data_IF_217093397138
#
_entry.id   IF_217093397138
#
_cell.length_a   1.000
_cell.length_b   1.000
_cell.length_c   1.000
_cell.angle_alpha   90.00
_cell.angle_beta   90.00
_cell.angle_gamma   90.00
#
_symmetry.space_group_name_H-M   'P 1'
#
loop_
_entity.id
_entity.type
_entity.pdbx_description
1 polymer ?
#
# COMPACT_ATOMS: atom_id res chain seq x y z
N UNK A 1 -89.41 56.35 5.02
CA UNK A 1 -89.29 54.87 4.50
C UNK A 1 -87.59 54.53 4.56
N UNK A 2 -87.83 53.56 5.44
CA UNK A 2 -85.69 53.02 5.53
C UNK A 2 -85.19 52.25 4.60
N UNK A 3 -84.53 52.31 3.93
CA UNK A 3 -84.02 51.77 3.04
C UNK A 3 -83.38 50.39 3.65
N UNK A 4 -84.05 49.57 3.37
CA UNK A 4 -83.60 47.85 4.01
C UNK A 4 -82.02 47.47 2.93
N UNK A 5 -81.20 47.71 3.98
CA UNK A 5 -80.03 47.11 3.04
C UNK A 5 -80.33 45.81 3.47
N UNK A 6 -79.99 45.15 2.56
CA UNK A 6 -79.99 43.64 2.03
C UNK A 6 -77.84 43.53 2.57
N UNK A 7 -77.70 42.65 3.52
CA UNK A 7 -76.44 42.06 3.81
C UNK A 7 -76.34 40.85 3.08
N UNK A 8 -75.97 40.52 1.93
CA UNK A 8 -75.74 39.09 1.49
C UNK A 8 -74.84 38.53 2.30
N UNK A 9 -75.08 37.22 3.03
CA UNK A 9 -74.66 36.30 4.43
C UNK A 9 -73.90 35.13 3.27
N UNK A 10 -73.32 34.66 3.92
CA UNK A 10 -72.03 33.40 2.64
C UNK A 10 -72.13 33.02 4.30
N UNK A 11 -71.66 31.18 4.05
CA UNK A 11 -71.87 30.27 5.26
C UNK A 11 -70.31 30.21 5.37
N UNK A 12 -69.57 30.32 6.64
CA UNK A 12 -68.04 29.99 6.07
C UNK A 12 -67.77 28.43 6.65
N UNK A 13 -67.23 28.48 5.69
CA UNK A 13 -66.97 26.22 4.97
C UNK A 13 -66.15 25.89 6.40
N UNK A 14 -65.52 26.41 7.06
CA UNK A 14 -65.06 25.89 8.38
C UNK A 14 -66.11 25.71 9.41
N UNK A 15 -66.66 26.41 9.93
CA UNK A 15 -67.66 26.25 11.32
C UNK A 15 -69.35 26.31 10.62
N UNK A 16 -69.82 26.52 9.61
CA UNK A 16 -70.94 26.94 9.27
C UNK A 16 -71.75 27.93 9.32
N UNK A 17 -70.89 28.70 10.64
CA UNK A 17 -71.75 29.75 10.79
C UNK A 17 -72.17 30.82 9.56
N UNK A 18 -73.08 31.64 9.62
CA UNK A 18 -73.35 32.83 8.41
C UNK A 18 -72.61 34.24 8.97
N UNK A 19 -72.16 34.42 8.14
CA UNK A 19 -71.43 35.63 7.93
C UNK A 19 -71.85 36.71 6.54
N UNK A 20 -72.27 37.87 7.13
CA UNK A 20 -71.86 38.81 6.00
C UNK A 20 -70.27 38.59 4.93
N UNK A 21 -70.43 38.32 3.86
CA UNK A 21 -70.21 38.16 2.92
C UNK A 21 -68.56 38.89 3.23
N UNK A 22 -68.34 40.38 3.44
CA UNK A 22 -67.79 41.02 3.44
C UNK A 22 -66.85 40.86 4.84
N UNK A 23 -67.35 39.91 5.65
CA UNK A 23 -66.55 38.81 6.98
C UNK A 23 -65.71 37.89 6.73
N UNK A 24 -65.75 37.60 5.35
CA UNK A 24 -65.12 36.22 4.94
C UNK A 24 -63.69 36.78 4.07
N UNK A 25 -62.83 35.83 4.37
CA UNK A 25 -61.80 35.97 3.90
C UNK A 25 -61.38 34.81 3.37
N UNK A 26 -60.65 34.90 2.14
CA UNK A 26 -60.39 33.82 0.94
C UNK A 26 -59.07 33.17 1.80
N UNK A 27 -58.99 31.75 1.57
CA UNK A 27 -57.85 31.33 1.85
C UNK A 27 -57.38 31.00 0.61
N UNK A 28 -56.00 30.46 0.44
CA UNK A 28 -55.17 29.86 -0.57
C UNK A 28 -55.50 28.45 -1.25
N UNK A 29 -56.36 27.69 -1.11
CA UNK A 29 -57.49 26.98 -1.12
C UNK A 29 -58.50 27.34 -1.83
N UNK A 30 -58.88 28.44 -1.62
CA UNK A 30 -60.30 29.19 -2.07
C UNK A 30 -61.37 28.81 -1.72
N UNK A 31 -61.04 28.85 -0.47
CA UNK A 31 -62.35 28.41 0.87
C UNK A 31 -61.98 30.01 1.45
N UNK A 32 -64.04 30.38 1.54
CA UNK A 32 -64.53 31.12 2.63
C UNK A 32 -64.49 31.29 3.85
N UNK A 33 -63.58 31.59 4.61
CA UNK A 33 -63.90 31.55 6.48
C UNK A 33 -63.39 32.97 7.06
N UNK A 34 -64.26 33.10 7.96
CA UNK A 34 -64.04 33.98 9.10
C UNK A 34 -62.90 34.12 10.01
N UNK A 35 -62.98 35.40 10.73
CA UNK A 35 -61.82 36.03 10.96
C UNK A 35 -61.35 34.85 12.35
N UNK A 36 -62.42 34.78 13.00
CA UNK A 36 -62.16 33.44 13.66
C UNK A 36 -61.75 32.18 13.14
N UNK A 37 -61.75 31.64 11.83
CA UNK A 37 -61.72 30.03 11.60
C UNK A 37 -60.22 30.80 11.13
N UNK A 38 -59.49 31.70 10.55
CA UNK A 38 -58.81 32.15 9.85
C UNK A 38 -57.44 32.45 10.73
N UNK A 39 -57.84 32.98 11.80
CA UNK A 39 -56.51 32.74 13.05
C UNK A 39 -55.79 31.99 13.72
N UNK A 40 -55.91 31.03 12.68
CA UNK A 40 -55.71 29.30 13.33
C UNK A 40 -54.85 28.60 12.08
N UNK A 41 -54.35 29.51 10.82
CA UNK A 41 -54.17 29.18 10.28
C UNK A 41 -52.94 29.82 9.83
N UNK A 42 -51.76 29.20 9.13
CA UNK A 42 -50.77 29.77 8.79
C UNK A 42 -50.60 30.88 7.66
N UNK A 43 -49.83 31.76 7.40
CA UNK A 43 -49.72 32.48 5.96
C UNK A 43 -48.96 31.53 4.98
N UNK A 44 -49.42 31.54 3.96
CA UNK A 44 -48.72 31.26 2.64
C UNK A 44 -47.85 32.62 2.73
N UNK A 45 -46.25 32.32 2.56
CA UNK A 45 -45.47 33.32 2.47
C UNK A 45 -45.12 33.82 1.02
N UNK A 46 -45.57 33.22 0.08
CA UNK A 46 -45.33 33.70 -1.62
C UNK A 46 -47.23 34.15 -1.69
N UNK A 47 -48.12 33.85 -1.54
CA UNK A 47 -49.35 34.44 -2.23
C UNK A 47 -50.25 35.50 -1.08
N UNK A 48 -49.45 35.33 0.17
CA UNK A 48 -50.12 36.02 1.39
C UNK A 48 -51.69 35.71 1.87
N UNK A 49 -51.85 34.44 1.68
CA UNK A 49 -53.17 33.63 1.73
C UNK A 49 -53.23 32.54 2.80
N UNK A 50 -53.79 32.78 3.76
CA UNK A 50 -53.96 32.06 4.96
C UNK A 50 -54.15 30.38 3.87
N UNK A 51 -53.44 29.43 4.77
CA UNK A 51 -53.61 28.40 3.86
C UNK A 51 -53.80 27.39 5.21
N UNK A 52 -54.28 26.13 5.08
CA UNK A 52 -54.38 24.79 6.01
C UNK A 52 -53.20 23.90 5.52
N UNK A 53 -52.76 24.10 4.44
CA UNK A 53 -52.07 23.44 4.22
C UNK A 53 -50.08 23.77 3.85
N UNK A 54 -49.35 23.79 4.37
CA UNK A 54 -47.90 25.03 4.70
C UNK A 54 -46.81 23.51 4.17
N UNK A 55 -46.05 23.95 3.26
CA UNK A 55 -44.67 22.86 4.05
C UNK A 55 -43.33 23.73 3.43
N UNK A 56 -42.72 23.65 4.82
CA UNK A 56 -41.19 23.93 4.38
C UNK A 56 -40.26 24.13 3.18
N UNK A 57 -39.54 25.56 2.64
CA UNK A 57 -38.99 25.41 1.26
C UNK A 57 -37.98 25.33 1.22
N UNK A 58 -36.70 25.21 0.46
CA UNK A 58 -35.21 25.34 0.54
C UNK A 58 -35.02 26.69 1.09
N UNK A 59 -35.85 27.72 0.61
CA UNK A 59 -35.30 29.26 0.96
C UNK A 59 -36.07 29.65 2.27
N UNK A 60 -36.40 28.27 3.41
CA UNK A 60 -36.54 29.03 4.83
C UNK A 60 -37.68 29.43 5.42
N UNK A 61 -38.98 29.22 4.14
CA UNK A 61 -39.90 29.52 4.17
C UNK A 61 -41.33 28.57 3.42
N UNK A 62 -42.36 28.95 4.22
CA UNK A 62 -44.01 28.44 4.17
C UNK A 62 -44.67 28.28 2.94
N UNK A 63 -44.95 27.56 2.56
CA UNK A 63 -45.96 27.78 1.08
C UNK A 63 -47.04 26.41 0.85
N UNK A 64 -48.22 27.17 0.65
CA UNK A 64 -49.16 26.69 0.46
C UNK A 64 -49.05 25.37 -1.18
N UNK A 65 -49.94 24.42 -0.34
CA UNK A 65 -49.94 23.59 -1.64
C UNK A 65 -50.12 23.60 -3.52
N UNK A 66 -51.18 25.07 -3.28
CA UNK A 66 -50.55 25.31 -4.66
C UNK A 66 -49.42 26.14 -5.33
N UNK A 67 -48.91 26.98 -4.00
CA UNK A 67 -47.80 27.98 -4.44
C UNK A 67 -46.23 26.96 -4.57
N UNK A 68 -46.61 25.61 -4.07
CA UNK A 68 -45.00 24.43 -4.32
C UNK A 68 -45.50 23.67 -5.36
N UNK A 69 -46.60 23.40 -5.80
CA UNK A 69 -47.60 22.65 -6.92
C UNK A 69 -46.27 22.75 -7.89
N UNK A 70 -45.40 23.18 -8.56
CA UNK A 70 -44.28 23.14 -9.52
C UNK A 70 -42.75 22.93 -8.68
N UNK A 71 -42.94 22.82 -7.12
CA UNK A 71 -41.55 22.24 -7.07
C UNK A 71 -41.47 20.82 -6.78
N UNK A 72 -40.24 20.26 -6.26
CA UNK A 72 -40.08 19.17 -5.87
C UNK A 72 -39.15 18.98 -4.63
N UNK A 73 -39.60 17.84 -3.83
CA UNK A 73 -39.14 17.31 -2.89
C UNK A 73 -37.80 17.12 -2.89
N UNK A 74 -36.93 17.86 -2.14
CA UNK A 74 -35.75 17.74 -1.96
C UNK A 74 -35.53 16.30 -1.06
N UNK A 75 -34.60 15.19 -1.72
CA UNK A 75 -34.36 13.86 -1.18
C UNK A 75 -34.09 13.89 0.36
N UNK A 76 -33.27 14.46 0.02
CA UNK A 76 -31.74 14.79 1.35
C UNK A 76 -32.30 15.64 2.68
N UNK A 77 -33.11 16.65 2.36
CA UNK A 77 -34.00 17.24 3.87
C UNK A 77 -35.17 18.18 3.94
N UNK A 78 -35.88 16.67 2.87
CA UNK A 78 -37.02 16.69 2.90
C UNK A 78 -38.47 18.05 2.93
N UNK A 79 -37.15 19.34 1.51
CA UNK A 79 -37.83 20.47 1.65
C UNK A 79 -38.19 20.69 0.43
N UNK A 80 -39.38 21.09 -0.27
CA UNK A 80 -39.97 21.15 -1.48
C UNK A 80 -38.63 22.97 -1.88
N UNK A 81 -38.20 22.38 -2.81
CA UNK A 81 -37.35 23.29 -4.00
C UNK A 81 -38.00 23.66 -5.62
N UNK A 82 -38.01 24.19 -5.88
CA UNK A 82 -38.07 24.96 -7.16
C UNK A 82 -37.09 24.53 -8.10
N UNK A 83 -35.85 24.14 -7.96
CA UNK A 83 -35.15 23.56 -8.98
C UNK A 83 -34.33 22.36 -7.99
N UNK A 84 -33.82 21.10 -8.67
CA UNK A 84 -33.36 20.09 -8.19
C UNK A 84 -31.89 19.68 -9.17
N UNK A 85 -31.11 19.88 -8.31
CA UNK A 85 -29.46 19.05 -9.06
C UNK A 85 -29.83 17.48 -9.17
N UNK A 86 -29.38 17.09 -9.81
CA UNK A 86 -29.09 15.63 -10.32
C UNK A 86 -27.96 15.22 -9.79
N UNK A 87 -27.38 13.93 -8.94
CA UNK A 87 -26.66 13.73 -8.61
C UNK A 87 -26.19 12.57 -9.19
N UNK A 88 -24.85 12.16 -9.54
CA UNK A 88 -24.47 10.63 -10.16
C UNK A 88 -24.40 9.90 -9.09
N UNK A 89 -24.73 8.68 -9.15
CA UNK A 89 -25.54 7.89 -8.30
C UNK A 89 -25.66 8.01 -6.84
N UNK A 90 -26.37 8.86 -6.98
CA UNK A 90 -27.50 9.42 -5.71
C UNK A 90 -28.39 10.28 -6.12
N UNK A 91 -29.37 10.77 -5.09
CA UNK A 91 -30.72 11.02 -5.23
C UNK A 91 -30.80 13.16 -5.85
N UNK A 92 -31.63 13.24 -6.26
CA UNK A 92 -32.07 14.46 -6.91
C UNK A 92 -32.55 15.20 -5.65
N UNK A 93 -31.37 16.38 -5.26
CA UNK A 93 -31.12 17.25 -4.43
C UNK A 93 -31.75 18.84 -4.49
N UNK A 94 -31.95 19.68 -3.43
CA UNK A 94 -31.70 21.10 -3.70
C UNK A 94 -30.60 21.34 -3.81
N UNK A 95 -29.77 22.80 -4.30
CA UNK A 95 -28.49 23.03 -4.68
C UNK A 95 -27.63 23.52 -3.48
N UNK A 96 -28.81 23.90 -1.99
CA UNK A 96 -27.75 23.50 -0.97
C UNK A 96 -27.37 22.35 -0.73
N UNK A 97 -28.20 21.08 -0.61
CA UNK A 97 -27.87 19.60 -0.58
C UNK A 97 -26.48 19.44 -1.31
N UNK A 98 -26.24 19.70 -2.48
CA UNK A 98 -25.69 19.47 -3.87
C UNK A 98 -23.99 19.67 -3.26
N UNK A 99 -23.79 20.98 -2.38
CA UNK A 99 -22.93 21.53 -2.25
C UNK A 99 -22.33 20.04 -1.30
N UNK A 100 -22.54 19.16 -0.71
CA UNK A 100 -22.23 18.18 0.22
C UNK A 100 -21.51 17.17 -0.58
N UNK A 101 -21.79 17.26 -1.59
CA UNK A 101 -21.75 15.48 -3.05
C UNK A 101 -20.13 16.32 -3.35
N UNK A 102 -19.47 15.42 -3.75
CA UNK A 102 -18.40 15.88 -4.59
C UNK A 102 -18.40 16.32 -6.43
N UNK A 103 -18.10 17.07 -6.33
CA UNK A 103 -17.65 17.58 -7.95
C UNK A 103 -16.79 17.05 -8.55
N UNK A 104 -17.34 16.47 -9.98
CA UNK A 104 -16.39 16.13 -10.66
C UNK A 104 -15.50 16.53 -11.38
N UNK A 105 -14.29 16.46 -11.66
CA UNK A 105 -12.81 17.03 -11.64
C UNK A 105 -12.58 17.18 -13.48
N UNK A 106 -13.38 16.31 -13.95
CA UNK A 106 -13.34 16.37 -15.30
C UNK A 106 -14.68 16.52 -15.91
N UNK A 107 -16.11 16.85 -15.50
CA UNK A 107 -17.30 17.09 -15.83
C UNK A 107 -17.89 17.75 -15.14
N UNK A 108 -17.62 18.13 -14.30
CA UNK A 108 -18.35 18.98 -13.47
C UNK A 108 -19.41 19.05 -12.27
N UNK A 109 -20.11 17.82 -13.18
CA UNK A 109 -21.36 17.14 -12.04
C UNK A 109 -20.91 16.51 -10.67
N UNK A 110 -21.88 16.16 -10.02
CA UNK A 110 -22.01 16.40 -8.37
C UNK A 110 -22.64 15.15 -8.30
N UNK A 111 -22.03 14.10 -7.56
CA UNK A 111 -21.82 12.46 -7.74
C UNK A 111 -21.53 12.26 -5.92
N UNK A 112 -22.31 10.79 -5.57
CA UNK A 112 -22.18 10.35 -4.72
C UNK A 112 -20.99 9.55 -4.62
N UNK A 113 -20.89 8.82 -5.68
CA UNK A 113 -19.92 8.27 -6.18
C UNK A 113 -18.37 8.44 -6.86
N UNK A 114 -17.17 8.90 -5.58
CA UNK A 114 -16.14 9.60 -6.95
C UNK A 114 -14.95 8.27 -6.07
N UNK A 115 -13.99 8.74 -7.36
CA UNK A 115 -12.74 7.71 -7.81
C UNK A 115 -11.57 8.86 -7.57
N UNK A 116 -11.09 8.16 -6.41
CA UNK A 116 -9.07 9.18 -6.75
C UNK A 116 -8.55 8.79 -8.00
N UNK A 117 -8.20 9.74 -9.03
CA UNK A 117 -7.59 9.85 -10.28
C UNK A 117 -5.70 10.23 -9.48
N UNK A 118 -4.87 10.32 -10.56
CA UNK A 118 -3.50 10.64 -10.40
C UNK A 118 -3.54 12.68 -10.20
N UNK A 119 -2.72 12.88 -9.48
CA UNK A 119 -2.62 14.31 -8.85
C UNK A 119 -3.50 15.35 -7.94
N UNK A 120 -4.13 14.08 -7.11
CA UNK A 120 -4.77 13.92 -6.05
C UNK A 120 -6.47 14.73 -6.45
N UNK A 121 -6.99 14.40 -7.92
CA UNK A 121 -8.44 14.63 -8.58
C UNK A 121 -9.16 13.71 -7.90
N UNK A 122 -10.47 14.03 -8.44
CA UNK A 122 -11.44 13.24 -8.11
C UNK A 122 -12.73 12.86 -9.32
N UNK A 123 -12.74 11.95 -9.63
CA UNK A 123 -13.87 11.89 -10.86
C UNK A 123 -14.83 10.97 -10.77
N UNK A 124 -16.15 11.37 -11.41
CA UNK A 124 -17.76 9.94 -11.04
C UNK A 124 -17.18 9.22 -11.77
N UNK A 125 -18.14 8.26 -11.71
CA UNK A 125 -18.32 7.34 -12.10
C UNK A 125 -18.38 6.88 -13.49
N UNK A 126 -18.43 7.69 -14.62
CA UNK A 126 -19.00 7.56 -15.76
C UNK A 126 -17.96 7.99 -16.47
N UNK A 127 -16.93 9.39 -16.03
CA UNK A 127 -15.83 9.92 -16.10
C UNK A 127 -14.37 8.58 -16.01
N UNK A 128 -14.31 8.19 -14.81
CA UNK A 128 -13.62 6.90 -14.86
C UNK A 128 -13.44 6.04 -16.04
N UNK A 129 -14.47 5.93 -16.52
CA UNK A 129 -14.29 4.86 -17.61
C UNK A 129 -13.43 5.36 -19.13
N UNK A 130 -13.11 6.47 -18.97
CA UNK A 130 -11.85 6.92 -19.57
C UNK A 130 -10.43 6.51 -18.92
N UNK A 131 -10.29 6.11 -17.67
CA UNK A 131 -9.33 5.94 -16.97
C UNK A 131 -8.96 4.19 -17.01
N UNK A 132 -7.69 4.39 -17.03
CA UNK A 132 -7.30 2.75 -16.91
C UNK A 132 -6.55 2.90 -15.49
N UNK A 133 -6.26 1.38 -14.86
CA UNK A 133 -5.42 1.56 -13.49
C UNK A 133 -4.20 1.17 -13.75
N UNK A 134 -3.60 2.25 -13.38
CA UNK A 134 -2.01 1.90 -13.56
C UNK A 134 -1.59 0.61 -12.93
N UNK A 135 -0.95 0.15 -14.02
CA UNK A 135 -0.64 -2.10 -13.38
C UNK A 135 0.11 -1.92 -12.00
N UNK A 136 0.69 -0.87 -11.30
CA UNK A 136 1.70 -0.73 -10.23
C UNK A 136 0.93 -0.92 -8.76
N UNK A 137 0.49 1.08 -9.14
CA UNK A 137 0.08 1.14 -7.77
C UNK A 137 -1.79 1.40 -8.00
N UNK A 138 -2.20 0.69 -9.03
CA UNK A 138 -3.20 1.34 -9.14
C UNK A 138 -4.30 1.83 -8.98
N UNK A 139 -3.65 3.10 -9.08
CA UNK A 139 -3.86 4.73 -9.43
C UNK A 139 -4.48 5.11 -10.76
N UNK A 140 -5.88 5.26 -10.94
CA UNK A 140 -6.39 5.75 -12.02
C UNK A 140 -5.76 6.61 -12.99
N UNK A 141 -5.11 6.36 -14.18
CA UNK A 141 -4.46 6.94 -15.36
C UNK A 141 -5.23 7.57 -16.40
N UNK A 142 -5.35 8.24 -16.86
CA UNK A 142 -5.71 8.96 -18.62
C UNK A 142 -5.11 8.77 -19.98
N UNK A 143 -5.75 7.70 -20.42
CA UNK A 143 -5.18 7.28 -21.53
C UNK A 143 -4.95 5.80 -22.10
N UNK A 144 -3.97 5.96 -22.64
CA UNK A 144 -3.51 3.93 -23.42
C UNK A 144 -2.01 3.52 -21.97
N UNK A 145 -1.76 4.99 -21.19
CA UNK A 145 -0.21 4.57 -20.57
C UNK A 145 -0.68 3.70 -19.05
N UNK A 146 -0.23 2.52 -19.35
CA UNK A 146 0.15 1.24 -18.66
C UNK A 146 0.04 1.79 -16.91
N UNK A 147 0.87 2.70 -16.64
CA UNK A 147 1.73 3.72 -15.26
C UNK A 147 1.55 4.98 -15.42
N UNK A 148 1.50 5.21 -14.18
CA UNK A 148 1.05 6.26 -13.54
C UNK A 148 2.15 7.47 -13.58
N UNK A 149 2.57 8.65 -13.42
CA UNK A 149 3.71 9.50 -13.70
C UNK A 149 4.82 9.17 -12.82
N UNK A 150 4.38 8.89 -11.69
CA UNK A 150 5.16 8.47 -10.06
C UNK A 150 4.98 6.62 -10.64
N UNK A 151 4.83 6.17 -11.67
CA UNK A 151 4.62 4.77 -11.87
C UNK A 151 6.07 4.17 -12.99
N UNK A 152 6.03 5.19 -13.93
CA UNK A 152 6.46 5.31 -15.25
C UNK A 152 7.84 5.02 -14.62
N UNK A 153 8.63 3.60 -15.21
CA UNK A 153 10.22 3.86 -14.46
C UNK A 153 10.97 4.64 -15.79
N UNK A 154 11.59 5.30 -15.18
CA UNK A 154 12.38 6.30 -16.11
C UNK A 154 13.63 5.10 -16.57
N UNK A 155 13.34 5.34 -17.71
CA UNK A 155 14.08 4.44 -18.82
C UNK A 155 15.49 4.91 -18.62
N UNK A 156 16.84 4.25 -17.63
CA UNK A 156 18.10 4.65 -17.47
C UNK A 156 18.85 3.77 -18.18
N UNK A 157 19.66 3.99 -19.10
CA UNK A 157 20.39 2.83 -19.66
C UNK A 157 21.60 2.15 -18.88
N UNK A 158 21.74 2.67 -17.63
CA UNK A 158 22.40 2.37 -16.67
C UNK A 158 22.06 0.90 -15.59
N UNK A 159 21.01 0.63 -15.75
CA UNK A 159 20.19 0.31 -15.30
C UNK A 159 19.56 -1.17 -16.45
N UNK A 160 19.93 -2.57 -16.50
CA UNK A 160 19.74 -3.54 -17.22
C UNK A 160 18.72 -3.92 -17.54
N UNK A 161 18.09 -4.96 -18.31
CA UNK A 161 17.25 -5.43 -18.49
C UNK A 161 17.33 -6.99 -17.12
N UNK A 162 15.90 -7.32 -16.90
CA UNK A 162 15.72 -8.32 -15.58
C UNK A 162 16.96 -10.09 -16.43
N UNK A 163 16.91 -10.02 -17.34
CA UNK A 163 17.67 -10.85 -18.26
C UNK A 163 19.17 -11.23 -18.01
N UNK A 164 19.60 -9.74 -18.02
CA UNK A 164 20.97 -9.72 -18.04
C UNK A 164 21.98 -10.25 -17.12
N UNK A 165 23.10 -10.94 -17.33
CA UNK A 165 24.06 -11.67 -16.44
C UNK A 165 25.16 -11.85 -17.29
N UNK A 166 25.98 -10.97 -17.17
CA UNK A 166 27.39 -10.74 -17.60
C UNK A 166 28.31 -12.10 -16.65
N UNK A 167 29.12 -12.54 -17.28
CA UNK A 167 29.93 -13.49 -17.24
C UNK A 167 30.69 -12.95 -15.55
N UNK A 168 30.81 -13.62 -15.19
CA UNK A 168 30.99 -13.68 -13.45
C UNK A 168 32.36 -13.20 -13.23
N UNK A 169 32.90 -11.91 -12.73
CA UNK A 169 34.04 -11.82 -12.25
C UNK A 169 34.21 -12.06 -10.74
N UNK A 170 35.21 -13.02 -10.07
CA UNK A 170 35.58 -13.35 -8.95
C UNK A 170 36.42 -12.57 -7.69
N UNK A 171 35.77 -12.31 -6.79
CA UNK A 171 36.47 -11.31 -6.29
C UNK A 171 37.26 -11.85 -4.80
N UNK A 172 37.96 -12.08 -3.86
CA UNK A 172 38.74 -12.67 -2.99
C UNK A 172 39.40 -14.25 -3.33
N UNK A 173 38.99 -14.67 -2.67
CA UNK A 173 39.52 -16.34 -2.13
C UNK A 173 38.74 -17.17 -1.80
N UNK A 174 38.53 -18.42 -2.18
CA UNK A 174 38.47 -19.99 -1.98
C UNK A 174 37.74 -20.53 -2.63
N UNK A 175 36.82 -21.04 -2.76
CA UNK A 175 35.39 -22.37 -3.67
C UNK A 175 34.24 -21.49 -2.98
N UNK A 176 34.04 -20.69 -1.56
CA UNK A 176 32.75 -20.01 -0.98
C UNK A 176 32.85 -18.95 -1.58
N UNK A 177 32.17 -18.36 -2.91
CA UNK A 177 31.52 -17.27 -3.05
C UNK A 177 30.16 -16.67 -2.85
N UNK A 178 29.89 -15.86 -2.70
CA UNK A 178 28.82 -15.16 -2.19
C UNK A 178 28.06 -13.72 -2.96
N UNK A 179 27.09 -13.99 -4.35
CA UNK A 179 26.57 -12.65 -4.60
C UNK A 179 25.08 -12.45 -3.55
N UNK A 180 24.99 -11.17 -3.93
CA UNK A 180 24.19 -10.59 -3.68
C UNK A 180 22.97 -9.78 -4.40
N UNK A 181 21.71 -9.74 -4.63
CA UNK A 181 20.79 -9.46 -5.34
C UNK A 181 20.10 -8.14 -4.38
N UNK A 182 20.05 -7.26 -4.52
CA UNK A 182 19.71 -6.27 -3.26
C UNK A 182 18.30 -5.21 -4.10
N UNK A 183 17.26 -5.64 -3.74
CA UNK A 183 16.39 -4.84 -4.27
C UNK A 183 15.81 -3.68 -3.94
N UNK A 184 15.73 -2.68 -4.37
CA UNK A 184 15.56 -1.10 -3.80
C UNK A 184 14.07 -0.72 -4.14
N UNK A 185 13.53 0.10 -3.44
CA UNK A 185 12.62 1.38 -4.53
C UNK A 185 13.54 2.24 -4.02
N UNK A 186 12.72 3.53 -4.98
CA UNK A 186 13.13 5.00 -5.16
C UNK A 186 11.57 5.99 -5.35
N UNK A 187 12.16 6.89 -4.62
CA UNK A 187 10.97 8.10 -5.37
C UNK A 187 11.56 8.50 -6.67
N UNK A 188 10.52 8.81 -7.60
CA UNK A 188 10.64 9.17 -9.29
C UNK A 188 11.98 10.19 -9.23
N UNK A 189 11.89 11.39 -8.10
CA UNK A 189 12.53 12.02 -8.19
C UNK A 189 14.08 11.99 -7.72
N UNK A 190 14.18 11.28 -6.87
CA UNK A 190 15.32 10.46 -6.31
C UNK A 190 16.05 9.39 -7.46
N UNK A 191 15.44 8.65 -8.44
CA UNK A 191 15.68 7.43 -9.33
C UNK A 191 16.78 7.75 -10.20
N UNK A 192 17.59 8.93 -10.61
CA UNK A 192 18.46 8.93 -11.82
C UNK A 192 19.88 9.63 -10.44
N UNK A 193 19.48 10.01 -9.87
CA UNK A 193 20.73 10.47 -8.99
C UNK A 193 21.12 8.99 -7.53
N UNK A 194 20.29 7.98 -7.63
CA UNK A 194 20.03 6.82 -7.37
C UNK A 194 21.02 5.83 -7.80
N UNK A 195 20.59 5.41 -9.54
CA UNK A 195 20.81 4.89 -10.50
C UNK A 195 22.21 5.16 -10.62
N UNK A 196 22.97 7.09 -10.77
CA UNK A 196 23.89 7.06 -11.15
C UNK A 196 25.06 7.23 -9.89
N UNK A 197 24.55 7.10 -8.53
CA UNK A 197 25.26 6.52 -7.26
C UNK A 197 25.72 5.45 -7.33
N UNK A 198 24.98 4.42 -7.19
CA UNK A 198 25.13 3.20 -7.39
C UNK A 198 26.32 2.61 -8.18
N UNK A 199 25.57 2.95 -9.69
CA UNK A 199 26.72 2.52 -10.77
C UNK A 199 28.13 3.51 -10.40
N UNK A 200 28.47 4.26 -10.26
CA UNK A 200 29.81 4.90 -9.50
C UNK A 200 30.34 4.04 -8.50
N UNK A 201 29.76 3.30 -7.71
CA UNK A 201 30.33 2.65 -6.12
C UNK A 201 30.27 1.25 -6.75
N UNK A 202 29.39 0.43 -7.77
CA UNK A 202 29.07 -0.57 -8.03
C UNK A 202 30.19 -0.86 -9.43
N UNK A 203 31.51 0.28 -9.78
CA UNK A 203 32.26 -0.31 -10.48
C UNK A 203 32.99 -1.37 -10.62
N UNK A 204 32.94 -2.37 -11.32
CA UNK A 204 33.81 -3.66 -11.17
C UNK A 204 33.54 -4.96 -10.55
N UNK A 205 32.56 -4.39 -9.36
CA UNK A 205 32.08 -5.58 -8.23
C UNK A 205 30.66 -5.54 -8.34
N UNK A 206 29.40 -4.85 -9.36
CA UNK A 206 28.49 -5.53 -9.17
C UNK A 206 27.19 -4.56 -11.01
N UNK A 207 26.33 -4.32 -11.08
CA UNK A 207 25.91 -3.95 -11.41
C UNK A 207 24.43 -3.71 -10.77
N UNK A 208 23.50 -2.72 -12.07
CA UNK A 208 22.05 -2.70 -11.93
C UNK A 208 20.80 -3.64 -12.76
N UNK A 209 19.85 -3.76 -12.65
CA UNK A 209 18.71 -4.69 -12.92
C UNK A 209 17.76 -4.27 -12.87
N UNK A 210 16.36 -4.18 -13.89
CA UNK A 210 15.00 -4.38 -13.23
C UNK A 210 14.74 -5.46 -12.82
N UNK A 211 13.88 -5.05 -11.86
CA UNK A 211 13.02 -6.69 -11.59
C UNK A 211 11.52 -6.01 -11.84
N UNK A 212 10.79 -6.70 -12.50
CA UNK A 212 9.21 -6.54 -12.30
C UNK A 212 8.56 -6.62 -11.12
N UNK A 213 8.98 -7.16 -9.85
CA UNK A 213 8.73 -7.06 -8.79
C UNK A 213 9.05 -5.42 -7.83
N UNK A 214 9.56 -4.88 -8.53
CA UNK A 214 10.37 -3.55 -8.58
C UNK A 214 9.25 -2.26 -8.95
N UNK A 215 8.62 -1.50 -8.19
CA UNK A 215 7.74 -0.99 -8.77
C UNK A 215 8.43 0.21 -9.51
N UNK A 216 9.35 1.13 -8.28
CA UNK A 216 9.84 2.20 -8.70
C UNK A 216 11.34 2.23 -8.00
N UNK A 217 12.54 1.79 -9.28
CA UNK A 217 13.57 1.56 -8.27
C UNK A 217 14.41 0.18 -9.13
N UNK A 218 15.57 -0.59 -8.40
CA UNK A 218 16.47 -1.34 -9.23
C UNK A 218 16.77 -2.31 -8.20
N UNK A 219 17.07 -3.49 -8.67
CA UNK A 219 18.23 -4.32 -8.21
C UNK A 219 19.64 -3.88 -8.31
N UNK A 220 19.96 -4.01 -7.02
CA UNK A 220 21.71 -4.22 -7.27
C UNK A 220 21.99 -5.55 -7.11
N UNK A 221 22.85 -6.34 -8.37
CA UNK A 221 23.47 -7.44 -8.35
C UNK A 221 25.07 -7.54 -7.80
N UNK A 222 25.43 -8.12 -6.96
CA UNK A 222 27.39 -8.21 -6.90
C UNK A 222 27.94 -9.49 -7.84
N UNK A 223 29.16 -9.33 -8.53
CA UNK A 223 29.68 -10.14 -8.62
C UNK A 223 30.03 -10.85 -7.71
N UNK A 224 29.99 -12.21 -7.81
CA UNK A 224 30.83 -13.35 -6.82
C UNK A 224 31.64 -12.89 -5.74
N UNK A 225 31.77 -12.38 -4.72
CA UNK A 225 32.68 -12.40 -3.55
C UNK A 225 32.71 -13.25 -2.05
N UNK A 226 34.07 -13.36 -1.85
CA UNK A 226 34.67 -14.07 -0.65
C UNK A 226 33.92 -13.38 0.49
N UNK A 227 33.70 -14.13 1.47
CA UNK A 227 33.12 -13.64 2.67
C UNK A 227 34.10 -12.06 2.88
N UNK A 228 35.12 -12.49 3.36
CA UNK A 228 36.23 -11.45 3.28
C UNK A 228 36.39 -10.11 2.75
N UNK A 229 36.14 -10.68 1.19
CA UNK A 229 36.06 -9.37 0.44
C UNK A 229 34.85 -8.81 0.78
N UNK A 230 33.52 -8.89 0.63
CA UNK A 230 32.56 -8.73 0.84
C UNK A 230 32.86 -7.86 2.03
N UNK A 231 33.26 -8.10 3.16
CA UNK A 231 32.85 -7.39 4.69
C UNK A 231 34.49 -6.07 4.33
N UNK A 232 34.94 -6.39 3.71
CA UNK A 232 36.42 -5.37 3.59
C UNK A 232 36.47 -4.95 2.64
N UNK A 233 36.11 -5.07 1.17
CA UNK A 233 36.06 -4.44 0.01
C UNK A 233 34.88 -3.72 -0.47
N UNK A 234 33.79 -4.30 -0.62
CA UNK A 234 32.38 -3.78 -0.78
C UNK A 234 32.30 -2.44 -0.41
N UNK A 235 31.68 -1.34 -1.25
CA UNK A 235 31.45 -0.05 -0.70
C UNK A 235 30.00 -0.11 0.27
N UNK A 236 30.25 -0.71 1.43
CA UNK A 236 29.47 -0.34 2.46
C UNK A 236 28.69 0.95 2.69
N UNK A 237 29.14 2.06 2.16
CA UNK A 237 28.65 3.45 2.28
C UNK A 237 27.49 3.63 1.43
N UNK A 238 27.51 2.97 0.33
CA UNK A 238 26.69 3.11 -0.57
C UNK A 238 25.10 3.04 -0.12
N UNK A 239 25.37 1.94 0.86
CA UNK A 239 24.23 2.04 1.43
C UNK A 239 23.08 3.16 2.04
N UNK A 240 24.20 3.63 2.85
CA UNK A 240 23.67 5.16 3.62
C UNK A 240 23.51 6.06 2.82
N UNK A 241 23.95 6.60 1.39
CA UNK A 241 23.99 7.32 0.41
C UNK A 241 22.73 7.09 -0.30
N UNK A 242 22.56 5.64 -0.85
CA UNK A 242 21.09 5.64 -0.99
C UNK A 242 20.18 6.02 -0.47
N UNK A 243 19.95 5.32 0.85
CA UNK A 243 18.60 6.06 1.70
C UNK A 243 18.74 7.61 1.60
N UNK A 244 19.85 8.35 1.68
CA UNK A 244 20.06 9.47 1.65
C UNK A 244 19.36 10.32 0.73
N UNK A 245 19.30 9.49 -0.13
CA UNK A 245 19.10 9.69 -1.84
C UNK A 245 17.13 9.74 -2.07
N UNK A 246 16.49 9.02 -0.83
CA UNK A 246 14.94 8.45 -0.95
C UNK A 246 14.83 7.20 -1.23
N UNK A 247 15.90 6.19 -1.60
CA UNK A 247 15.96 4.72 -1.48
C UNK A 247 15.44 4.25 0.06
N UNK A 248 14.45 3.71 -0.23
CA UNK A 248 13.73 2.74 0.74
C UNK A 248 13.38 1.25 0.18
N UNK A 249 12.96 1.06 1.08
CA UNK A 249 12.52 -0.92 1.30
C UNK A 249 11.22 -1.18 2.08
N UNK A 250 10.20 -1.59 1.44
CA UNK A 250 9.19 -2.48 2.53
C UNK A 250 9.13 -4.00 2.00
N UNK A 251 7.49 -4.24 2.11
CA UNK A 251 7.96 -5.93 2.42
C UNK A 251 8.21 -6.55 1.00
N UNK A 252 7.33 -5.66 -0.13
CA UNK A 252 7.63 -6.54 -1.45
C UNK A 252 8.56 -6.77 -1.68
N UNK A 253 9.69 -6.06 -1.30
CA UNK A 253 11.59 -6.18 -1.91
C UNK A 253 12.20 -7.77 -0.79
N UNK A 254 13.07 -7.85 -1.42
CA UNK A 254 13.70 -8.78 -0.61
C UNK A 254 15.61 -8.28 -0.88
N UNK A 255 16.34 -9.69 0.04
CA UNK A 255 17.99 -9.67 -0.51
C UNK A 255 17.70 -11.27 -0.37
N UNK A 256 18.42 -11.49 -2.16
CA UNK A 256 18.89 -12.88 -2.50
C UNK A 256 20.57 -13.26 -2.53
N UNK A 257 20.72 -14.11 -1.83
CA UNK A 257 21.99 -14.10 -1.33
C UNK A 257 22.78 -15.88 -2.21
N UNK A 258 23.09 -15.52 -3.49
CA UNK A 258 23.75 -16.60 -4.07
C UNK A 258 24.57 -16.83 -3.19
N UNK A 259 24.37 -18.69 -2.73
CA UNK A 259 25.95 -19.16 -2.49
C UNK A 259 26.84 -20.14 -3.31
N UNK A 260 28.00 -20.28 -3.81
CA UNK A 260 28.53 -20.97 -4.85
C UNK A 260 28.21 -22.53 -4.05
N UNK A 261 28.24 -23.19 -5.55
CA UNK A 261 27.61 -24.99 -5.09
C UNK A 261 29.18 -25.69 -5.25
N UNK A 262 30.50 -24.86 -5.40
CA UNK A 262 31.69 -25.45 -5.20
C UNK A 262 32.47 -25.01 -3.22
N UNK A 263 31.30 -24.07 -2.75
CA UNK A 263 31.65 -23.96 -1.55
C UNK A 263 31.33 -25.52 -0.46
N UNK A 264 30.51 -26.30 -1.47
CA UNK A 264 30.40 -27.83 -0.34
C UNK A 264 30.98 -28.88 -0.46
N UNK A 265 31.65 -29.71 0.25
CA UNK A 265 32.51 -30.72 0.12
C UNK A 265 31.89 -31.88 -0.49
N UNK A 266 30.20 -31.76 -0.18
CA UNK A 266 29.72 -33.20 -0.77
C UNK A 266 28.50 -32.77 -0.67
N UNK A 267 27.59 -33.92 -1.40
CA UNK A 267 26.11 -33.77 -0.94
C UNK A 267 25.47 -34.10 0.39
N UNK A 268 26.40 -34.58 1.48
CA UNK A 268 26.15 -35.30 2.29
C UNK A 268 26.17 -33.00 2.93
N UNK A 269 27.29 -32.78 2.86
CA UNK A 269 27.34 -30.99 3.35
C UNK A 269 26.49 -30.72 3.19
N UNK A 270 25.86 -30.38 1.38
CA UNK A 270 24.60 -29.82 1.19
C UNK A 270 23.10 -30.23 2.24
N UNK A 271 22.98 -31.53 2.04
CA UNK A 271 21.87 -32.15 2.69
C UNK A 271 21.75 -31.77 4.09
N UNK A 272 23.06 -31.49 5.25
CA UNK A 272 22.92 -31.21 6.50
C UNK A 272 22.74 -29.47 6.53
N UNK A 273 23.54 -28.17 5.78
CA UNK A 273 23.07 -27.02 5.51
C UNK A 273 21.48 -26.88 5.01
N UNK A 274 20.63 -27.63 4.20
CA UNK A 274 19.57 -27.72 3.80
C UNK A 274 18.70 -27.86 5.01
N UNK A 275 19.33 -29.21 5.93
CA UNK A 275 18.46 -29.21 7.58
C UNK A 275 18.84 -28.34 8.35
N UNK A 276 20.02 -27.42 8.45
CA UNK A 276 20.27 -25.87 9.48
C UNK A 276 19.20 -25.40 9.22
N UNK A 277 18.67 -24.91 7.62
CA UNK A 277 18.38 -23.73 7.68
C UNK A 277 16.39 -23.84 7.50
N UNK A 278 15.98 -25.05 7.28
CA UNK A 278 14.98 -25.86 7.41
C UNK A 278 14.39 -26.17 8.53
N UNK A 279 15.32 -26.86 9.25
CA UNK A 279 14.53 -26.73 10.70
C UNK A 279 14.55 -25.70 11.76
N UNK A 280 15.36 -24.64 11.46
CA UNK A 280 15.24 -23.06 12.01
C UNK A 280 14.25 -22.56 11.15
N UNK A 281 13.33 -22.94 10.67
CA UNK A 281 12.66 -21.56 10.14
C UNK A 281 11.96 -20.57 10.81
N UNK A 282 11.36 -20.45 12.17
CA UNK A 282 10.86 -19.23 12.97
C UNK A 282 12.26 -18.23 13.38
N UNK A 283 13.45 -19.40 13.79
CA UNK A 283 15.02 -18.13 13.84
C UNK A 283 15.54 -17.63 12.42
N UNK A 284 15.22 -18.30 11.70
CA UNK A 284 15.45 -17.36 10.45
C UNK A 284 14.60 -16.67 9.51
N UNK A 285 13.57 -17.02 10.03
CA UNK A 285 12.43 -15.71 9.31
C UNK A 285 12.62 -14.72 10.41
N UNK A 286 13.21 -15.05 11.88
CA UNK A 286 13.60 -13.79 12.37
C UNK A 286 14.34 -12.55 12.08
N UNK A 287 15.44 -13.55 12.02
CA UNK A 287 16.72 -12.75 11.23
C UNK A 287 16.79 -12.07 9.83
N UNK A 288 15.65 -12.88 9.13
CA UNK A 288 15.38 -12.60 7.94
C UNK A 288 14.53 -11.34 7.94
N UNK A 289 13.48 -10.39 8.78
CA UNK A 289 12.84 -9.92 9.37
C UNK A 289 11.48 -9.69 8.51
N UNK A 290 11.15 -10.66 7.96
CA UNK A 290 10.38 -11.29 7.10
C UNK A 290 9.62 -12.71 6.77
N UNK A 291 8.25 -13.42 7.39
CA UNK A 291 7.73 -14.77 7.19
C UNK A 291 6.97 -14.76 6.00
N UNK A 292 7.03 -15.73 5.51
CA UNK A 292 5.68 -16.61 4.63
C UNK A 292 5.68 -15.27 3.37
N UNK A 293 6.43 -14.74 2.61
CA UNK A 293 6.52 -14.16 1.39
C UNK A 293 6.10 -15.67 0.23
N UNK A 294 5.11 -15.51 -0.58
CA UNK A 294 4.81 -16.08 -1.56
C UNK A 294 5.99 -16.41 -2.49
N UNK A 295 7.05 -15.82 -2.30
CA UNK A 295 8.39 -15.89 -2.90
C UNK A 295 9.52 -16.23 -2.65
N UNK A 296 9.48 -16.98 -1.18
CA UNK A 296 10.68 -17.44 -0.50
C UNK A 296 10.46 -18.14 0.69
N UNK A 297 8.78 -19.08 0.34
CA UNK A 297 8.61 -20.15 1.23
C UNK A 297 9.45 -21.08 1.86
N UNK A 298 8.98 -21.36 3.39
CA UNK A 298 9.41 -22.66 4.04
C UNK A 298 8.63 -23.92 3.87
N UNK A 299 8.88 -24.25 2.54
CA UNK A 299 7.55 -25.50 2.49
C UNK A 299 7.94 -26.93 3.13
N UNK A 300 7.31 -27.51 3.78
CA UNK A 300 7.83 -29.09 4.40
C UNK A 300 8.08 -29.97 3.94
N UNK A 301 7.60 -29.83 2.31
CA UNK A 301 7.72 -30.84 1.79
C UNK A 301 8.54 -30.85 0.76
N UNK A 302 9.45 -29.22 0.81
CA UNK A 302 10.76 -28.93 0.21
C UNK A 302 12.22 -29.52 1.54
N UNK A 303 11.30 -29.38 2.38
CA UNK A 303 12.42 -29.68 3.56
C UNK A 303 12.61 -31.85 3.40
N UNK A 304 11.22 -31.81 2.91
CA UNK A 304 11.56 -33.19 3.13
C UNK A 304 12.21 -33.63 2.25
N UNK A 305 12.29 -33.14 1.02
CA UNK A 305 12.96 -33.52 -0.43
C UNK A 305 14.53 -33.00 -0.22
N UNK A 306 14.67 -32.16 1.00
CA UNK A 306 16.49 -32.32 0.90
C UNK A 306 17.92 -32.77 0.73
N UNK A 307 17.15 -34.18 0.83
CA UNK A 307 18.11 -35.43 0.69
C UNK A 307 18.18 -35.21 -1.23
N UNK A 308 17.34 -35.42 -1.83
CA UNK A 308 17.10 -35.31 -3.31
C UNK A 308 17.74 -34.08 -3.73
N UNK A 309 17.33 -32.63 -3.10
CA UNK A 309 17.79 -31.63 -3.90
C UNK A 309 19.74 -31.27 -3.98
N UNK A 310 20.04 -32.26 -2.41
CA UNK A 310 21.45 -31.96 -2.38
C UNK A 310 22.25 -32.94 -3.58
N UNK A 311 21.66 -33.80 -3.97
CA UNK A 311 22.06 -34.95 -4.95
C UNK A 311 21.88 -33.81 -6.64
N UNK A 312 21.47 -32.80 -6.31
CA UNK A 312 21.26 -31.74 -7.48
C UNK A 312 19.65 -32.16 -8.19
N UNK A 313 18.68 -32.48 -7.49
CA UNK A 313 17.34 -32.74 -7.93
C UNK A 313 17.00 -31.30 -7.89
N UNK A 314 15.57 -31.06 -8.12
CA UNK A 314 14.84 -30.33 -8.27
C UNK A 314 13.52 -30.26 -7.65
N UNK A 315 13.24 -29.02 -6.99
CA UNK A 315 11.44 -29.12 -6.02
C UNK A 315 11.22 -28.62 -7.54
N UNK A 316 9.38 -28.59 -6.91
CA UNK A 316 8.78 -27.61 -7.83
C UNK A 316 8.66 -26.29 -7.89
N UNK A 317 8.67 -24.60 -8.66
CA UNK A 317 8.92 -23.90 -8.71
C UNK A 317 10.61 -23.07 -8.05
N UNK A 318 10.67 -22.20 -8.11
CA UNK A 318 11.56 -21.36 -7.60
C UNK A 318 11.48 -20.34 -6.27
N UNK A 319 10.13 -20.72 -5.53
CA UNK A 319 9.99 -19.90 -4.62
C UNK A 319 9.49 -20.28 -3.13
N UNK A 320 11.06 -20.99 -2.75
CA UNK A 320 11.68 -21.46 -1.55
C UNK A 320 12.40 -20.51 -1.05
N UNK A 321 12.51 -20.89 0.36
CA UNK A 321 13.78 -20.21 1.46
C UNK A 321 14.85 -20.56 0.55
N UNK A 322 15.45 -21.53 -0.18
CA UNK A 322 16.13 -21.87 -0.81
C UNK A 322 15.99 -22.31 -2.55
N UNK A 323 16.45 -21.53 -3.44
CA UNK A 323 15.90 -22.19 -4.89
C UNK A 323 17.37 -22.91 -4.98
N UNK A 324 17.07 -24.46 -5.26
CA UNK A 324 17.82 -25.49 -6.26
C UNK A 324 18.27 -25.35 -7.26
N UNK A 325 17.50 -24.76 -7.84
CA UNK A 325 17.50 -24.68 -9.46
C UNK A 325 18.91 -23.97 -9.81
N UNK A 326 19.03 -22.90 -9.86
CA UNK A 326 20.17 -22.56 -10.31
C UNK A 326 21.73 -23.59 -10.42
N UNK A 327 22.45 -23.21 -11.69
CA UNK A 327 23.73 -24.70 -11.92
C UNK A 327 24.59 -24.37 -10.97
N UNK A 328 24.53 -23.34 -10.55
CA UNK A 328 26.53 -23.06 -10.19
C UNK A 328 25.92 -22.60 -8.65
N UNK A 329 24.99 -21.82 -8.29
CA UNK A 329 24.84 -21.54 -6.63
C UNK A 329 23.68 -22.30 -6.34
N UNK A 330 23.35 -22.00 -4.83
CA UNK A 330 21.75 -22.19 -4.11
C UNK A 330 21.21 -20.68 -3.86
N UNK A 331 20.22 -20.21 -3.83
CA UNK A 331 20.41 -19.15 -3.92
C UNK A 331 18.80 -18.89 -2.41
N UNK A 332 19.41 -18.03 -1.66
CA UNK A 332 18.80 -18.32 -0.14
C UNK A 332 18.22 -17.05 -0.65
N UNK A 333 16.32 -16.61 -0.67
CA UNK A 333 15.43 -16.26 -0.60
C UNK A 333 14.96 -15.62 0.57
N UNK A 334 15.08 -15.55 1.48
CA UNK A 334 14.50 -15.53 2.64
C UNK A 334 14.40 -13.86 3.05
N UNK A 335 15.66 -13.21 2.75
CA UNK A 335 15.63 -11.72 3.47
C UNK A 335 15.15 -11.20 3.04
N UNK A 336 14.29 -9.57 3.74
CA UNK A 336 13.62 -8.74 3.66
C UNK A 336 14.92 -7.66 3.04
N UNK A 337 14.67 -7.10 2.18
CA UNK A 337 15.70 -6.04 1.49
C UNK A 337 15.77 -4.61 3.15
N UNK A 338 17.05 -4.29 2.93
CA UNK A 338 17.47 -3.09 3.88
C UNK A 338 18.31 -2.36 3.00
N UNK A 339 18.51 -1.45 3.86
CA UNK A 339 19.98 0.07 3.96
C UNK A 339 20.86 0.18 4.87
N UNK A 340 20.17 -0.74 6.09
CA UNK A 340 20.95 -0.88 7.04
C UNK A 340 22.31 -2.19 7.11
N UNK A 341 23.35 -1.25 7.02
CA UNK A 341 24.90 -2.18 6.08
C UNK A 341 24.83 -3.50 7.26
N UNK A 342 24.46 -3.34 8.96
CA UNK A 342 24.45 -4.61 9.76
C UNK A 342 23.55 -5.68 9.38
N UNK A 343 22.00 -5.21 9.07
CA UNK A 343 21.20 -5.97 8.55
C UNK A 343 22.16 -6.69 7.28
N UNK A 344 22.44 -5.83 6.44
CA UNK A 344 22.65 -6.47 4.86
C UNK A 344 24.14 -7.60 5.02
N UNK A 345 24.74 -7.29 6.37
CA UNK A 345 25.92 -7.73 6.19
C UNK A 345 25.88 -8.80 7.10
N UNK A 346 24.51 -8.67 8.07
CA UNK A 346 24.13 -10.50 8.84
C UNK A 346 23.27 -11.44 7.78
N UNK A 347 22.57 -11.04 6.84
CA UNK A 347 22.55 -11.95 5.90
C UNK A 347 23.31 -12.10 5.36
N UNK A 348 24.46 -11.74 4.53
CA UNK A 348 25.64 -12.40 3.84
C UNK A 348 26.20 -13.35 5.19
N UNK A 349 26.31 -12.54 6.25
CA UNK A 349 27.30 -13.90 7.35
C UNK A 349 26.45 -14.95 7.99
N UNK A 350 24.90 -14.67 7.82
CA UNK A 350 24.20 -15.89 7.86
C UNK A 350 24.30 -16.96 6.28
N UNK A 351 24.14 -16.50 5.21
CA UNK A 351 24.79 -17.37 4.19
C UNK A 351 26.12 -18.08 4.42
N UNK A 352 27.06 -17.30 4.69
CA UNK A 352 28.73 -17.90 4.87
C UNK A 352 28.61 -19.04 6.16
N UNK A 353 28.33 -18.24 7.41
CA UNK A 353 28.15 -19.21 8.32
C UNK A 353 27.56 -20.02 8.27
N UNK A 354 26.50 -20.78 7.73
CA UNK A 354 25.43 -21.52 8.02
C UNK A 354 26.16 -22.74 6.90
N UNK A 355 27.51 -22.00 5.66
CA UNK A 355 27.76 -23.24 5.00
C UNK A 355 29.06 -23.97 5.83
N UNK A 356 29.71 -22.60 6.36
CA UNK A 356 30.93 -23.17 6.99
C UNK A 356 30.79 -24.16 8.87
N UNK A 357 29.83 -23.81 8.92
CA UNK A 357 29.17 -24.23 10.10
C UNK A 357 28.71 -26.31 9.91
N UNK A 358 28.00 -26.00 8.93
CA UNK A 358 27.85 -26.98 8.66
C UNK A 358 28.76 -28.00 7.67
N UNK A 359 30.11 -27.45 7.58
CA UNK A 359 30.98 -28.42 6.60
C UNK A 359 31.29 -29.30 7.79
N UNK A 360 31.77 -29.08 8.91
CA UNK A 360 32.12 -29.93 9.55
C UNK A 360 31.51 -30.95 10.74
N UNK A 361 30.09 -30.66 10.59
CA UNK A 361 29.34 -31.09 11.21
C UNK A 361 29.27 -32.32 10.95
N UNK A 362 29.04 -33.40 11.98
CA UNK A 362 29.12 -34.87 11.92
C UNK A 362 27.85 -35.30 12.07
N UNK A 363 26.99 -36.95 12.05
CA UNK A 363 26.38 -37.41 12.57
C UNK A 363 26.05 -37.75 13.91
N UNK A 364 27.36 -37.93 14.69
CA UNK A 364 27.25 -37.73 15.74
C UNK A 364 27.40 -36.63 16.55
N UNK A 365 27.40 -35.22 16.05
CA UNK A 365 27.27 -34.17 16.79
C UNK A 365 26.53 -33.55 16.44
N UNK A 366 25.12 -34.10 15.66
CA UNK A 366 23.88 -33.31 15.39
C UNK A 366 22.98 -34.60 16.02
N UNK A 367 23.06 -36.01 16.81
CA UNK A 367 22.66 -36.44 17.13
C UNK A 367 23.31 -36.28 19.24
N UNK A 368 24.20 -36.21 19.48
CA UNK A 368 24.86 -35.88 20.66
C UNK A 368 24.58 -34.68 21.27
N UNK A 369 25.33 -33.42 20.13
CA UNK A 369 25.56 -32.49 20.78
C UNK A 369 24.18 -30.87 20.13
N UNK A 370 23.46 -31.17 20.01
CA UNK A 370 22.23 -30.75 19.17
C UNK A 370 22.76 -30.18 18.17
N UNK A 371 23.45 -30.49 16.92
CA UNK A 371 24.20 -29.38 16.09
C UNK A 371 23.11 -29.18 15.15
N UNK A 372 21.99 -29.34 14.63
CA UNK A 372 20.72 -28.51 14.37
C UNK A 372 20.38 -27.45 14.76
N UNK A 373 20.61 -27.41 15.92
CA UNK A 373 19.65 -26.64 16.69
C UNK A 373 19.72 -24.99 16.86
N UNK A 374 19.04 -24.22 16.65
CA UNK A 374 19.78 -22.96 16.34
C UNK A 374 20.70 -22.19 17.43
N UNK A 375 20.52 -22.49 19.06
CA UNK A 375 21.58 -22.10 19.96
C UNK A 375 22.93 -22.61 19.63
N UNK A 376 22.89 -23.69 19.37
CA UNK A 376 24.58 -24.29 19.11
C UNK A 376 25.23 -23.69 17.91
N UNK A 377 24.22 -23.65 16.74
CA UNK A 377 24.78 -22.35 15.81
C UNK A 377 24.93 -21.32 16.51
N UNK A 378 24.08 -20.52 16.95
CA UNK A 378 24.64 -19.01 17.23
C UNK A 378 26.10 -18.95 18.22
N UNK A 379 26.16 -19.89 19.51
CA UNK A 379 26.96 -19.95 19.93
C UNK A 379 28.61 -19.99 18.95
N UNK A 380 28.39 -20.75 17.75
CA UNK A 380 29.76 -21.32 17.17
C UNK A 380 29.30 -19.57 16.49
N UNK A 381 28.67 -19.02 16.01
CA UNK A 381 28.88 -17.88 15.39
C UNK A 381 29.59 -16.82 16.25
N UNK A 382 29.23 -16.77 17.55
CA UNK A 382 29.07 -15.88 18.45
C UNK A 382 31.12 -16.01 18.92
N UNK A 383 31.07 -16.93 18.58
CA UNK A 383 33.06 -17.38 18.92
C UNK A 383 33.67 -16.95 18.22
N UNK A 384 33.34 -16.64 16.85
CA UNK A 384 33.88 -16.09 15.41
C UNK A 384 34.00 -14.48 15.16
N UNK A 385 34.85 -13.78 15.75
CA UNK A 385 34.74 -12.06 15.12
C UNK A 385 34.43 -11.88 14.13
N UNK A 386 34.96 -12.65 12.82
CA UNK A 386 34.87 -12.45 11.05
C UNK A 386 32.91 -12.27 11.13
N UNK A 387 32.44 -12.99 12.42
CA UNK A 387 30.75 -12.94 12.02
C UNK A 387 30.40 -11.92 12.95
N UNK A 388 30.67 -11.12 13.57
CA UNK A 388 30.45 -9.86 14.54
C UNK A 388 29.05 -8.99 13.83
N UNK A 389 28.68 -8.68 12.95
CA UNK A 389 27.27 -8.24 12.15
C UNK A 389 26.47 -9.26 12.37
N UNK A 390 26.72 -10.51 12.11
CA UNK A 390 25.05 -11.30 12.62
C UNK A 390 25.25 -11.82 13.58
N UNK A 391 26.69 -11.60 14.75
CA UNK A 391 26.30 -11.88 16.41
C UNK A 391 25.66 -10.47 16.66
N UNK A 392 25.75 -9.30 16.66
CA UNK A 392 24.96 -7.89 16.32
C UNK A 392 23.48 -7.62 16.23
N UNK A 393 23.47 -8.21 15.68
CA UNK A 393 21.60 -8.46 14.60
C UNK A 393 21.12 -9.45 15.51
N UNK A 394 21.61 -10.60 15.60
CA UNK A 394 21.33 -11.79 16.05
C UNK A 394 20.24 -11.31 18.13
N UNK A 395 21.72 -10.59 18.51
CA UNK A 395 21.61 -10.21 19.86
C UNK A 395 20.62 -9.06 20.15
N UNK A 396 20.69 -7.69 19.04
CA UNK A 396 19.20 -7.00 18.65
C UNK A 396 17.93 -7.66 18.56
N UNK A 397 17.59 -9.09 18.06
CA UNK A 397 16.50 -9.23 17.49
C UNK A 397 16.18 -10.09 18.89
N UNK A 398 16.74 -10.50 19.40
CA UNK A 398 16.58 -11.41 20.99
C UNK A 398 16.55 -10.36 22.11
N UNK A 399 16.49 -8.63 21.97
CA UNK A 399 16.81 -7.81 23.16
C UNK A 399 15.36 -7.07 22.52
N UNK A 400 14.32 -7.41 21.75
CA UNK A 400 13.16 -6.14 21.25
C UNK A 400 12.22 -7.22 21.37
N UNK A 401 11.42 -6.59 22.81
CA UNK A 401 10.06 -7.35 22.60
C UNK A 401 9.21 -7.20 21.69
N UNK A 402 8.32 -8.50 21.09
CA UNK A 402 7.16 -8.43 20.04
C UNK A 402 6.19 -7.58 20.25
N UNK A 403 6.01 -6.40 19.88
CA UNK A 403 4.91 -5.39 20.20
C UNK A 403 5.74 -3.97 20.57
N UNK A 404 6.25 -3.51 19.55
CA UNK A 404 6.44 -1.81 19.55
C UNK A 404 6.73 -1.13 17.98
N UNK A 405 5.40 -0.45 17.28
CA UNK A 405 5.30 0.11 16.41
C UNK A 405 6.27 1.54 16.41
N UNK A 406 7.39 1.17 15.39
CA UNK A 406 8.57 2.24 15.66
C UNK A 406 8.03 3.53 14.98
N UNK A 407 7.62 4.71 16.56
CA UNK A 407 7.82 6.07 16.44
C UNK A 407 8.69 6.42 16.35
N UNK A 408 9.39 7.01 15.91
CA UNK A 408 10.78 7.99 15.52
C UNK A 408 11.01 9.06 16.68
N UNK A 409 12.06 8.59 16.54
CA UNK A 409 12.48 9.03 18.17
C UNK A 409 13.70 9.61 17.36
N UNK A 410 14.03 11.09 17.11
CA UNK A 410 15.42 11.97 16.81
C UNK A 410 16.38 11.44 17.91
N UNK A 411 17.86 11.29 16.98
CA UNK A 411 18.47 12.55 18.13
C UNK A 411 19.40 12.97 17.47
N UNK A 412 19.40 14.37 16.82
CA UNK A 412 19.98 15.68 16.91
C UNK A 412 21.20 15.72 18.25
N UNK A 413 22.53 15.17 17.68
CA UNK A 413 23.44 15.51 18.08
C UNK A 413 24.95 14.97 17.16
N UNK A 414 25.30 16.43 16.32
CA UNK A 414 26.64 16.47 15.77
C UNK A 414 26.82 17.91 15.36
N UNK A 415 27.02 18.93 16.21
CA UNK A 415 27.42 20.51 16.01
C UNK A 415 28.79 20.49 16.72
N UNK A 416 29.92 20.02 15.85
CA UNK A 416 31.26 20.34 16.93
C UNK A 416 32.61 19.48 16.00
#
# INVERSE_FOLDING_TARGET
MPTAVLVDLAECEACSARRPTTELVETAENEQLCSGCVAALDLCERCDLPARDTALTTADDYWCAGCRAPCTVCEDCDRYAPYIVAVLSGNDVCESCAESYTACDDCDARTADSYTVDGDRAVCEDCRDDYTRCHRCRTLVRGREYYCDDCAQPDDSRVHDSAYSPPPVFHGQGPLFLGMELELRTTVSGYEDSVATANNHLDGVGYLKHDGSISCGFELVTHPMSFDYAMSAFPWALLTRLRLLGCHTDDEVGIHVHVSRAGFDSPAHIYRWLKLVYRNETHVAALARRRDSQWAGFDPDIRDMAKHLAHGGHGWGRYHAINTRPAHTFEVRVFASSLDRREVKAALGFAHASVEYTRTLRAHDVVRSQGWDWATFTDWVAARPEYAALTAELAALTGTPQGASTGIQEDLACAS
#
